data_IF_214288757137
#
_entry.id   IF_214288757137
#
_cell.length_a   1.000
_cell.length_b   1.000
_cell.length_c   1.000
_cell.angle_alpha   90.00
_cell.angle_beta   90.00
_cell.angle_gamma   90.00
#
_symmetry.space_group_name_H-M   'P 1'
#
loop_
_entity.id
_entity.type
_entity.pdbx_description
1 polymer ?
#
# COMPACT_ATOMS: atom_id res chain seq x y z
N UNK A 1 -26.58 -6.56 0.80
CA UNK A 1 -27.05 -5.29 1.17
C UNK A 1 -26.12 -4.56 2.53
N UNK A 2 -24.39 -4.33 2.42
CA UNK A 2 -23.58 -4.05 3.63
C UNK A 2 -24.26 -2.87 4.45
N UNK A 3 -24.63 -3.34 5.30
CA UNK A 3 -25.21 -1.95 6.30
C UNK A 3 -23.65 -1.95 7.25
N UNK A 4 -22.84 -0.65 6.35
CA UNK A 4 -21.31 -0.16 6.88
C UNK A 4 -22.23 0.73 8.49
N UNK A 5 -21.58 0.51 9.81
CA UNK A 5 -22.12 0.96 10.70
C UNK A 5 -20.74 2.52 11.02
N UNK A 6 -20.95 3.53 10.03
CA UNK A 6 -20.41 4.60 10.41
C UNK A 6 -19.77 4.96 11.53
N UNK A 7 -20.37 5.08 12.76
CA UNK A 7 -20.49 5.44 14.24
C UNK A 7 -19.37 4.34 15.07
N UNK A 8 -19.62 3.01 14.71
CA UNK A 8 -18.69 2.35 15.11
C UNK A 8 -17.26 2.37 14.30
N UNK A 9 -17.25 2.21 13.01
CA UNK A 9 -15.97 2.75 12.43
C UNK A 9 -15.19 3.52 12.86
N UNK A 10 -16.35 4.97 12.92
CA UNK A 10 -15.50 6.09 14.04
C UNK A 10 -14.83 5.98 15.10
N UNK A 11 -15.65 5.25 15.76
CA UNK A 11 -15.14 4.91 17.52
C UNK A 11 -14.18 3.61 17.06
N UNK A 12 -13.83 3.05 16.44
CA UNK A 12 -12.49 2.06 16.30
C UNK A 12 -10.96 2.93 15.97
N UNK A 13 -11.57 3.77 14.76
CA UNK A 13 -10.42 5.14 14.87
C UNK A 13 -9.92 5.68 15.29
N UNK A 14 -11.06 6.00 16.74
CA UNK A 14 -10.67 7.29 17.27
C UNK A 14 -10.02 6.48 18.64
N UNK A 15 -10.29 5.33 19.21
CA UNK A 15 -9.44 4.46 20.14
C UNK A 15 -8.02 4.43 19.45
N UNK A 16 -8.04 3.64 18.48
CA UNK A 16 -6.49 3.64 17.90
C UNK A 16 -5.65 4.54 17.87
N UNK A 17 -6.15 5.56 18.18
CA UNK A 17 -5.58 7.08 17.67
C UNK A 17 -5.02 8.13 19.19
N UNK A 18 -6.29 7.95 19.66
CA UNK A 18 -6.44 9.27 21.00
C UNK A 18 -6.02 8.45 22.35
N UNK A 19 -5.76 7.28 22.37
CA UNK A 19 -5.27 5.89 23.57
C UNK A 19 -3.76 5.90 23.01
N UNK A 20 -3.53 6.51 22.21
CA UNK A 20 -1.59 6.30 21.72
C UNK A 20 -0.85 7.22 21.57
N UNK A 21 0.29 7.69 21.88
CA UNK A 21 1.49 9.00 21.68
C UNK A 21 1.27 8.80 19.89
N UNK A 22 1.75 10.10 19.69
CA UNK A 22 1.59 10.72 18.17
C UNK A 22 2.97 9.72 17.16
N UNK A 23 3.75 8.53 17.70
CA UNK A 23 4.56 8.11 17.46
C UNK A 23 4.18 6.66 18.10
N UNK A 24 3.45 5.87 18.68
CA UNK A 24 3.40 4.76 19.30
C UNK A 24 1.87 4.23 18.78
N UNK A 25 1.24 4.45 17.27
CA UNK A 25 0.10 4.10 16.76
C UNK A 25 0.73 2.70 15.71
N UNK A 26 0.61 2.10 16.08
CA UNK A 26 0.99 0.18 15.31
C UNK A 26 -0.15 -0.18 14.52
N UNK A 27 -0.03 -0.80 13.26
CA UNK A 27 -1.33 -1.26 12.01
C UNK A 27 -1.87 -2.68 13.12
N UNK A 28 -1.96 -3.17 14.28
CA UNK A 28 -2.52 -3.59 15.23
C UNK A 28 -3.98 -3.23 15.74
N UNK A 29 -3.75 -1.46 16.57
CA UNK A 29 -4.34 -0.58 16.75
C UNK A 29 -5.58 -0.11 15.53
N UNK A 30 -5.00 -0.16 14.32
CA UNK A 30 -6.45 -0.25 13.48
C UNK A 30 -7.08 -1.40 13.12
N UNK A 31 -6.51 -2.64 13.46
CA UNK A 31 -7.31 -3.82 13.20
C UNK A 31 -9.02 -3.69 12.98
N UNK A 32 -9.56 -3.48 14.10
CA UNK A 32 -10.63 -3.88 14.42
C UNK A 32 -11.76 -2.52 13.27
N UNK A 33 -11.17 -1.27 13.74
CA UNK A 33 -11.64 -0.26 12.43
C UNK A 33 -11.90 -1.20 11.29
N UNK A 34 -10.69 -2.07 10.68
CA UNK A 34 -10.56 -2.92 9.27
C UNK A 34 -11.81 -3.83 8.97
N UNK A 35 -12.25 -4.42 10.52
CA UNK A 35 -13.01 -5.49 10.28
C UNK A 35 -14.28 -5.51 10.47
N UNK A 36 -14.59 -3.69 10.70
CA UNK A 36 -15.96 -3.14 10.86
C UNK A 36 -15.86 -2.57 9.41
N UNK A 37 -14.90 -2.56 7.84
CA UNK A 37 -15.14 -2.03 6.65
C UNK A 37 -14.49 -3.41 5.99
N UNK A 38 -15.69 -4.47 5.89
CA UNK A 38 -15.42 -5.65 4.84
C UNK A 38 -15.98 -5.26 3.60
N UNK A 39 -14.77 -5.38 2.54
CA UNK A 39 -15.08 -4.59 1.51
C UNK A 39 -14.37 -5.84 0.38
N UNK A 40 -14.84 -5.98 -0.71
CA UNK A 40 -14.78 -7.00 -1.98
C UNK A 40 -15.05 -6.25 -3.52
N UNK A 41 -13.67 -6.10 -4.04
CA UNK A 41 -13.89 -5.36 -5.65
C UNK A 41 -13.62 -6.48 -6.61
N UNK A 42 -14.11 -6.61 -7.76
CA UNK A 42 -13.98 -7.16 -8.99
C UNK A 42 -12.69 -7.02 -9.15
N UNK A 43 -12.66 -8.56 -9.70
CA UNK A 43 -10.83 -8.68 -10.16
C UNK A 43 -10.73 -8.02 -11.31
N UNK A 44 -9.26 -8.23 -12.27
CA UNK A 44 -8.69 -7.48 -13.57
C UNK A 44 -8.37 -6.13 -13.11
N UNK A 45 -8.96 -5.10 -11.91
CA UNK A 45 -9.20 -3.78 -12.09
C UNK A 45 -8.00 -3.33 -11.17
N UNK A 46 -7.49 -3.82 -10.25
CA UNK A 46 -6.72 -3.57 -9.35
C UNK A 46 -5.71 -2.47 -9.80
N UNK A 47 -5.34 -1.41 -9.29
CA UNK A 47 -4.61 -0.17 -9.72
C UNK A 47 -3.74 0.12 -8.33
N UNK A 48 -2.30 -0.31 -9.13
CA UNK A 48 -1.02 0.53 -8.07
C UNK A 48 -0.50 1.40 -8.50
N UNK A 49 0.02 1.83 -7.54
CA UNK A 49 0.98 3.64 -7.76
C UNK A 49 1.94 3.50 -7.41
N UNK A 50 3.45 4.26 -8.02
CA UNK A 50 4.05 4.63 -6.85
C UNK A 50 4.98 5.85 -7.68
N UNK A 51 4.89 6.99 -6.81
CA UNK A 51 5.35 8.19 -7.22
C UNK A 51 4.93 9.05 -8.42
N UNK A 52 3.78 8.51 -8.57
CA UNK A 52 2.77 9.18 -9.69
C UNK A 52 1.22 9.16 -9.46
N UNK A 53 1.20 9.91 -8.14
CA UNK A 53 -0.15 10.08 -7.32
C UNK A 53 -1.22 11.04 -8.50
N UNK A 54 -0.49 12.62 -8.93
CA UNK A 54 -1.27 13.02 -9.81
C UNK A 54 -1.56 12.64 -11.39
N UNK A 55 -0.63 11.59 -11.63
CA UNK A 55 -0.98 11.01 -12.98
C UNK A 55 -2.11 9.57 -12.55
N UNK A 56 -1.73 9.47 -11.82
CA UNK A 56 -3.22 8.51 -11.17
C UNK A 56 -4.13 8.76 -11.19
N UNK A 57 -4.34 9.82 -10.43
CA UNK A 57 -5.97 10.17 -10.75
C UNK A 57 -6.32 10.67 -12.23
N UNK A 58 -5.64 11.02 -13.00
CA UNK A 58 -5.62 11.66 -14.71
C UNK A 58 -5.67 10.15 -15.47
N UNK A 59 -4.76 9.32 -14.88
CA UNK A 59 -5.18 7.85 -15.70
C UNK A 59 -6.20 7.38 -15.48
N UNK A 60 -6.61 7.33 -14.03
CA UNK A 60 -7.68 7.08 -13.44
C UNK A 60 -9.13 7.36 -14.31
N UNK A 61 -9.36 8.61 -14.40
CA UNK A 61 -10.10 9.39 -15.07
C UNK A 61 -10.67 9.22 -16.09
N UNK A 62 -9.57 8.96 -17.15
CA UNK A 62 -9.45 8.64 -18.61
C UNK A 62 -9.90 7.41 -18.62
N UNK A 63 -9.25 6.55 -18.68
CA UNK A 63 -8.93 4.65 -18.92
C UNK A 63 -10.50 3.67 -18.06
N UNK A 64 -11.41 4.98 -16.94
CA UNK A 64 -12.57 4.62 -16.18
C UNK A 64 -12.98 3.37 -16.04
N UNK A 65 -11.98 2.36 -15.38
CA UNK A 65 -12.38 1.07 -15.09
C UNK A 65 -11.28 0.81 -13.58
N UNK A 66 -10.75 1.59 -13.21
CA UNK A 66 -9.78 1.00 -12.73
C UNK A 66 -9.91 1.11 -10.93
N UNK A 67 -9.81 0.19 -9.97
CA UNK A 67 -9.65 0.33 -8.66
C UNK A 67 -8.31 0.66 -8.15
N UNK A 68 -8.16 1.71 -6.95
CA UNK A 68 -7.30 2.17 -6.66
C UNK A 68 -7.55 1.74 -5.06
N UNK A 69 -6.54 2.03 -4.26
CA UNK A 69 -6.50 2.70 -2.71
C UNK A 69 -7.37 3.60 -2.45
N UNK A 70 -7.77 4.45 -2.88
CA UNK A 70 -7.66 6.04 -2.51
C UNK A 70 -9.53 5.49 -3.07
N UNK A 71 -9.85 4.55 -3.50
CA UNK A 71 -11.41 4.28 -4.03
C UNK A 71 -11.87 3.27 -2.93
N UNK A 72 -11.17 2.54 -2.29
CA UNK A 72 -11.70 2.03 -0.75
C UNK A 72 -12.20 2.90 0.19
N UNK A 73 -13.21 2.61 0.96
CA UNK A 73 -13.52 3.17 1.67
C UNK A 73 -13.12 3.76 2.89
N UNK A 74 -11.46 2.90 3.50
CA UNK A 74 -10.61 3.64 4.09
C UNK A 74 -9.86 4.86 3.36
N UNK A 75 -9.50 4.23 1.91
CA UNK A 75 -9.27 5.03 1.05
C UNK A 75 -9.81 6.89 0.87
N UNK A 76 -10.96 6.45 0.72
CA UNK A 76 -12.26 7.35 0.25
C UNK A 76 -12.23 8.18 1.62
N UNK A 77 -12.58 7.65 2.59
CA UNK A 77 -12.16 8.54 3.94
C UNK A 77 -10.90 9.52 4.35
N UNK A 78 -9.77 9.06 4.79
CA UNK A 78 -9.00 9.28 5.07
C UNK A 78 -8.03 9.81 3.82
N UNK A 79 -8.07 10.03 2.69
CA UNK A 79 -7.56 10.35 1.93
C UNK A 79 -7.24 11.71 1.84
N UNK A 80 -5.83 12.83 2.07
CA UNK A 80 -5.19 13.56 2.51
C UNK A 80 -5.35 14.42 3.95
N UNK A 81 -5.93 13.60 4.74
CA UNK A 81 -6.25 13.76 5.67
C UNK A 81 -5.14 13.68 6.47
N UNK A 82 -4.20 14.28 8.05
CA UNK A 82 -3.68 14.29 8.83
C UNK A 82 -4.03 13.91 10.16
N UNK A 83 -3.47 13.12 11.00
CA UNK A 83 -4.23 13.17 12.64
C UNK A 83 -3.15 12.45 13.23
N UNK A 84 -3.17 12.82 14.43
CA UNK A 84 -2.26 11.98 15.73
C UNK A 84 -2.80 12.65 17.22
N UNK A 85 -2.59 12.06 17.99
CA UNK A 85 -3.55 11.88 19.22
C UNK A 85 -2.49 12.64 20.22
N UNK A 86 -3.06 13.37 20.95
CA UNK A 86 -1.47 13.85 22.26
C UNK A 86 -1.23 13.32 23.70
N UNK A 87 -0.42 13.76 23.67
CA UNK A 87 0.75 13.42 24.61
C UNK A 87 0.23 13.00 25.63
N UNK A 88 -0.41 14.30 26.51
CA UNK A 88 -1.01 14.47 28.15
C UNK A 88 -2.66 14.45 28.07
N UNK A 89 -3.12 14.32 27.20
CA UNK A 89 -4.44 14.55 26.92
C UNK A 89 -5.33 13.12 25.91
N UNK A 90 -6.44 12.67 26.67
CA UNK A 90 -6.86 11.51 25.66
C UNK A 90 -8.02 12.93 24.60
N UNK A 91 -7.01 12.99 23.39
CA UNK A 91 -7.80 13.43 22.19
C UNK A 91 -7.18 13.61 21.29
N UNK A 92 -7.73 13.93 20.06
CA UNK A 92 -6.39 14.59 18.93
C UNK A 92 -5.77 15.87 18.70
N UNK A 93 -4.62 15.95 18.49
CA UNK A 93 -3.90 17.24 17.92
C UNK A 93 -4.14 17.46 17.14
N UNK A 94 -5.26 18.99 17.24
CA UNK A 94 -5.19 19.83 16.03
C UNK A 94 -4.34 20.91 15.72
N UNK A 95 -3.10 20.99 16.54
CA UNK A 95 -2.67 22.26 16.41
C UNK A 95 -1.06 21.34 15.86
N UNK A 96 -0.41 20.62 16.19
CA UNK A 96 0.30 20.20 15.33
C UNK A 96 0.50 18.37 15.46
N UNK A 97 0.65 17.66 13.96
CA UNK A 97 1.34 16.56 14.63
C UNK A 97 2.98 16.76 13.55
N UNK A 98 3.50 15.70 14.27
CA UNK A 98 4.79 15.06 13.63
C UNK A 98 4.78 14.67 12.23
N UNK A 99 5.93 15.09 11.42
CA UNK A 99 5.96 14.73 10.26
C UNK A 99 6.34 13.03 10.20
N UNK A 100 5.30 12.76 8.67
CA UNK A 100 5.02 11.30 8.44
C UNK A 100 6.58 10.23 9.00
N UNK A 101 7.89 11.14 8.68
CA UNK A 101 9.29 10.70 8.24
C UNK A 101 9.59 10.88 10.00
N UNK A 102 9.16 11.33 10.85
CA UNK A 102 9.78 11.63 12.29
C UNK A 102 9.83 10.12 12.89
N UNK A 103 8.75 9.61 12.88
CA UNK A 103 8.34 8.13 13.53
C UNK A 103 7.89 6.98 13.00
N UNK A 104 8.53 5.51 13.03
CA UNK A 104 7.95 4.78 12.54
C UNK A 104 6.78 3.86 12.61
N UNK A 105 6.25 4.36 13.82
CA UNK A 105 4.84 3.81 13.89
C UNK A 105 3.97 5.12 13.89
N UNK A 106 4.08 6.18 13.07
CA UNK A 106 3.31 7.14 12.96
C UNK A 106 1.69 6.89 12.76
N UNK A 107 0.86 7.62 13.21
CA UNK A 107 -0.21 6.93 12.97
C UNK A 107 -1.02 7.08 11.81
N UNK A 108 -0.85 8.19 11.10
CA UNK A 108 -1.31 7.86 9.25
C UNK A 108 -0.92 6.88 8.42
N UNK A 109 0.83 6.78 8.55
CA UNK A 109 1.66 5.75 8.29
C UNK A 109 1.14 4.17 8.85
N UNK A 110 1.04 4.30 9.74
CA UNK A 110 0.03 2.85 10.23
C UNK A 110 -1.39 2.20 9.75
N UNK A 111 -2.22 3.37 9.36
CA UNK A 111 -3.33 3.45 8.34
C UNK A 111 -3.13 3.13 6.82
N UNK A 112 -2.17 3.43 6.58
CA UNK A 112 -1.86 3.43 5.10
C UNK A 112 -1.20 1.87 4.76
N UNK A 113 -0.15 1.82 5.88
CA UNK A 113 0.26 0.55 5.96
C UNK A 113 -0.42 -0.77 5.60
N UNK A 114 -1.58 -0.62 7.01
CA UNK A 114 -2.68 -1.94 7.10
C UNK A 114 -3.85 -1.66 5.56
N UNK A 115 -4.17 -0.62 5.47
CA UNK A 115 -5.17 -0.10 3.98
C UNK A 115 -4.52 -0.62 2.62
N UNK A 116 -3.22 -0.39 2.77
CA UNK A 116 -2.13 -1.17 1.45
C UNK A 116 -2.24 -2.44 1.30
N UNK A 117 -1.70 -3.14 2.29
CA UNK A 117 -1.98 -4.79 2.91
C UNK A 117 -2.99 -5.52 2.55
N UNK A 118 -4.55 -4.83 2.74
CA UNK A 118 -5.86 -5.15 2.77
C UNK A 118 -6.28 -5.18 0.92
N UNK A 119 -5.68 -4.04 0.78
CA UNK A 119 -5.96 -3.85 -0.96
C UNK A 119 -5.13 -4.67 -1.30
N UNK A 120 -3.85 -5.09 -0.90
CA UNK A 120 -3.17 -6.18 -2.11
C UNK A 120 -3.65 -7.53 -2.03
N UNK A 121 -3.74 -7.63 -0.76
CA UNK A 121 -4.72 -9.11 -0.31
C UNK A 121 -5.97 -9.16 -0.78
N UNK A 122 -6.47 -8.55 -1.22
CA UNK A 122 -7.35 -8.16 -2.19
C UNK A 122 -7.70 -8.65 -3.70
N UNK A 123 -6.99 -8.26 -4.11
CA UNK A 123 -6.03 -8.01 -5.05
C UNK A 123 -6.19 -9.10 -6.21
N UNK A 124 -6.65 -9.07 -7.63
CA UNK A 124 -7.08 -10.76 -8.02
C UNK A 124 -7.09 -10.46 -9.41
N UNK A 125 -7.00 -11.43 -10.44
CA UNK A 125 -6.28 -11.43 -12.07
C UNK A 125 -5.82 -10.41 -12.69
N UNK A 126 -5.66 -9.98 -13.42
CA UNK A 126 -4.98 -8.84 -13.69
C UNK A 126 -4.64 -7.31 -13.37
N UNK A 127 -3.67 -7.08 -12.50
CA UNK A 127 -3.41 -6.15 -12.18
C UNK A 127 -2.74 -4.91 -12.68
N UNK A 128 -2.60 -3.62 -12.07
CA UNK A 128 -2.17 -2.52 -13.18
C UNK A 128 -0.99 -2.11 -12.06
N UNK A 129 0.17 -1.44 -12.09
CA UNK A 129 0.95 -0.85 -11.70
C UNK A 129 1.31 0.51 -12.59
N UNK A 130 1.38 1.44 -11.57
CA UNK A 130 1.77 2.73 -12.36
C UNK A 130 2.80 3.09 -11.81
N UNK A 131 4.24 3.56 -12.44
CA UNK A 131 5.41 3.91 -12.12
C UNK A 131 6.06 4.93 -12.87
N UNK A 132 6.79 6.03 -11.91
CA UNK A 132 7.11 7.04 -12.63
C UNK A 132 8.52 6.53 -13.50
N UNK A 133 8.28 6.69 -14.57
CA UNK A 133 9.20 6.47 -15.95
C UNK A 133 10.52 7.09 -15.72
N UNK A 134 9.97 8.62 -15.35
CA UNK A 134 11.03 9.85 -15.49
C UNK A 134 11.95 10.05 -14.51
N UNK A 135 12.82 9.01 -13.49
CA UNK A 135 12.96 8.62 -12.64
C UNK A 135 13.94 7.79 -12.69
N UNK A 136 15.23 8.18 -12.58
CA UNK A 136 15.95 6.80 -12.52
C UNK A 136 15.57 5.26 -11.33
N UNK A 137 15.04 5.66 -10.24
CA UNK A 137 14.29 4.81 -9.25
C UNK A 137 13.20 4.02 -9.37
N UNK A 138 12.38 4.41 -10.83
CA UNK A 138 10.97 4.53 -10.98
C UNK A 138 10.21 3.55 -9.48
N UNK A 139 11.02 2.10 -8.89
CA UNK A 139 10.99 1.35 -8.76
C UNK A 139 12.01 1.70 -7.38
N UNK A 140 10.63 1.45 -5.44
CA UNK A 140 11.99 1.52 -4.87
C UNK A 140 11.19 0.09 -3.47
N UNK A 141 12.10 -0.76 -3.33
CA UNK A 141 11.55 -1.85 -2.45
C UNK A 141 11.49 -1.07 -0.58
N UNK A 142 11.74 0.19 -0.93
CA UNK A 142 11.14 0.65 0.65
C UNK A 142 10.06 1.43 0.25
N UNK A 143 9.29 1.34 -1.00
CA UNK A 143 8.29 2.54 -1.00
C UNK A 143 6.74 1.39 -0.85
N UNK A 144 5.66 2.06 -0.20
CA UNK A 144 4.21 1.53 0.26
C UNK A 144 4.13 0.46 -0.50
N UNK A 145 4.23 -0.10 -2.10
CA UNK A 145 3.90 -0.61 -3.17
C UNK A 145 4.83 -1.81 -2.73
N UNK A 146 6.65 -1.48 -3.04
CA UNK A 146 7.70 -2.70 -2.70
C UNK A 146 7.75 -3.15 -1.38
N UNK A 147 7.21 -2.44 -0.47
CA UNK A 147 7.50 -3.36 0.79
C UNK A 147 6.11 -3.58 1.60
N UNK A 148 5.14 -3.17 1.35
CA UNK A 148 3.62 -3.80 1.84
C UNK A 148 2.86 -4.38 0.53
N UNK A 149 2.56 -3.57 -0.35
CA UNK A 149 1.58 -4.24 -1.33
C UNK A 149 2.29 -5.56 -2.04
N UNK A 150 3.41 -5.72 -2.67
CA UNK A 150 4.10 -6.44 -3.71
C UNK A 150 4.18 -7.80 -3.17
N UNK A 151 4.72 -7.32 -1.24
CA UNK A 151 4.98 -8.50 -0.18
C UNK A 151 3.57 -9.10 -0.03
N UNK A 152 2.39 -8.64 0.01
CA UNK A 152 1.07 -9.22 0.53
C UNK A 152 0.14 -9.54 -0.67
N UNK A 153 0.50 -9.21 -2.01
CA UNK A 153 -0.10 -10.17 -3.39
C UNK A 153 -0.42 -11.24 -3.08
N UNK A 154 -1.11 -12.15 -3.64
CA UNK A 154 -1.58 -13.58 -3.56
C UNK A 154 -0.92 -14.22 -4.92
N UNK A 155 -0.08 -14.49 -5.24
CA UNK A 155 0.60 -15.32 -6.49
C UNK A 155 -0.68 -16.08 -7.14
N UNK A 156 -1.37 -16.91 -6.07
CA UNK A 156 -2.12 -17.92 -6.94
C UNK A 156 -3.59 -17.24 -7.53
N UNK A 157 -3.66 -15.95 -6.59
CA UNK A 157 -5.16 -14.72 -7.23
C UNK A 157 -4.76 -13.93 -8.07
N UNK A 158 -3.07 -13.61 -8.77
CA UNK A 158 -2.62 -12.82 -9.44
C UNK A 158 -2.43 -13.58 -10.90
N UNK A 159 -3.26 -12.90 -11.83
CA UNK A 159 -2.56 -13.84 -13.31
C UNK A 159 -2.02 -12.76 -13.80
N UNK A 160 -1.81 -11.62 -14.03
CA UNK A 160 -0.89 -10.39 -14.71
C UNK A 160 -0.27 -9.39 -14.12
N UNK A 161 0.86 -8.82 -14.01
CA UNK A 161 0.91 -7.51 -13.39
C UNK A 161 1.46 -6.89 -14.44
N UNK A 162 0.55 -5.67 -15.16
CA UNK A 162 0.85 -4.68 -16.02
C UNK A 162 1.45 -3.60 -15.09
N UNK A 163 2.73 -3.57 -15.58
CA UNK A 163 3.59 -2.61 -15.70
C UNK A 163 3.49 -1.07 -16.43
N UNK A 164 2.67 0.17 -16.27
CA UNK A 164 2.87 1.34 -17.05
C UNK A 164 3.59 2.20 -16.37
N UNK A 165 4.64 2.82 -17.83
CA UNK A 165 5.65 3.84 -16.67
C UNK A 165 4.91 5.21 -18.09
N UNK A 166 3.76 6.05 -17.49
CA UNK A 166 3.31 7.09 -18.74
C UNK A 166 4.62 8.25 -18.18
N UNK A 167 4.96 8.74 -19.59
CA UNK A 167 6.02 9.60 -19.71
C UNK A 167 7.00 9.44 -20.65
N UNK A 168 7.91 8.39 -21.01
CA UNK A 168 8.70 7.38 -21.01
C UNK A 168 8.57 7.22 -22.60
N UNK A 169 9.30 7.43 -23.37
CA UNK A 169 9.77 7.10 -25.28
C UNK A 169 11.34 6.53 -25.14
N UNK A 170 11.79 5.51 -23.89
CA UNK A 170 13.21 5.66 -23.71
C UNK A 170 13.23 3.99 -22.71
N UNK A 171 13.24 2.63 -23.54
CA UNK A 171 13.07 1.48 -23.54
C UNK A 171 14.43 0.92 -22.67
N UNK A 172 15.24 1.85 -21.52
CA UNK A 172 16.48 1.18 -21.38
C UNK A 172 16.44 1.16 -20.00
N UNK A 173 15.84 1.82 -19.41
CA UNK A 173 15.61 1.60 -17.48
C UNK A 173 14.83 0.63 -16.85
N UNK A 174 14.05 -0.25 -17.72
CA UNK A 174 12.94 -1.11 -17.35
C UNK A 174 13.36 -2.33 -16.98
N UNK A 175 14.51 -2.82 -16.57
CA UNK A 175 15.22 -4.62 -16.66
C UNK A 175 15.33 -4.52 -15.44
N UNK A 176 15.67 -4.26 -14.36
CA UNK A 176 15.48 -4.11 -12.71
C UNK A 176 14.31 -4.56 -12.36
N UNK A 177 13.45 -4.10 -12.59
CA UNK A 177 12.11 -3.57 -11.97
C UNK A 177 11.57 -4.78 -12.99
N UNK A 178 10.97 -5.04 -13.76
CA UNK A 178 10.64 -5.90 -14.30
C UNK A 178 11.33 -7.38 -13.88
N UNK A 179 12.17 -7.56 -13.51
CA UNK A 179 13.11 -8.76 -13.29
C UNK A 179 12.36 -9.11 -11.70
N UNK A 180 12.36 -8.04 -10.79
CA UNK A 180 11.86 -8.33 -9.53
C UNK A 180 10.24 -8.73 -9.84
N UNK A 181 9.45 -8.23 -10.57
CA UNK A 181 8.00 -8.71 -10.51
C UNK A 181 7.83 -10.07 -11.56
N UNK A 182 8.86 -10.27 -12.40
CA UNK A 182 8.77 -11.69 -13.17
C UNK A 182 8.82 -12.85 -12.16
N UNK A 183 10.18 -12.55 -10.74
CA UNK A 183 10.15 -13.22 -9.97
C UNK A 183 9.27 -13.49 -9.23
N UNK A 184 8.18 -12.42 -9.08
CA UNK A 184 6.85 -12.46 -8.31
C UNK A 184 5.90 -13.55 -8.89
N UNK A 185 6.02 -13.59 -10.11
CA UNK A 185 4.66 -14.23 -10.96
C UNK A 185 5.64 -15.52 -11.46
N UNK A 186 7.00 -15.86 -11.53
CA UNK A 186 7.30 -17.11 -11.36
C UNK A 186 8.85 -16.94 -11.05
N UNK A 187 8.37 -17.79 -9.39
CA UNK A 187 10.27 -17.84 -8.81
C UNK A 187 11.05 -19.04 -9.17
N UNK A 188 10.39 -19.45 -10.26
CA UNK A 188 11.47 -20.69 -10.58
C UNK A 188 12.11 -20.04 -11.91
N UNK A 189 11.96 -18.92 -12.51
CA UNK A 189 12.82 -18.40 -13.48
C UNK A 189 14.15 -18.42 -13.33
N UNK A 190 14.76 -18.72 -14.07
CA UNK A 190 16.80 -18.86 -14.18
C UNK A 190 17.11 -17.08 -13.87
N UNK A 191 16.35 -16.21 -14.43
CA UNK A 191 16.66 -14.93 -14.26
C UNK A 191 16.23 -14.91 -12.30
N UNK A 192 15.38 -15.30 -11.60
CA UNK A 192 15.09 -15.66 -10.70
C UNK A 192 16.45 -15.35 -9.54
N UNK A 193 16.88 -16.98 -9.98
CA UNK A 193 17.89 -17.45 -8.89
C UNK A 193 18.43 -16.78 -7.85
N UNK A 194 18.95 -15.29 -8.76
CA UNK A 194 19.91 -14.59 -7.87
C UNK A 194 19.11 -13.63 -6.81
N UNK A 195 17.81 -13.65 -6.56
CA UNK A 195 16.55 -13.08 -5.84
C UNK A 195 16.61 -13.86 -5.06
N UNK A 196 16.09 -14.80 -5.42
CA UNK A 196 16.15 -16.31 -4.19
C UNK A 196 17.09 -16.15 -3.28
N UNK A 197 18.22 -16.33 -3.20
CA UNK A 197 19.57 -16.03 -2.52
C UNK A 197 19.86 -14.90 -1.74
N UNK A 198 19.32 -14.12 -1.97
CA UNK A 198 19.21 -12.69 -0.75
C UNK A 198 17.73 -12.83 -0.05
N UNK A 199 16.82 -13.33 -0.37
CA UNK A 199 15.68 -14.11 0.76
C UNK A 199 15.38 -15.04 1.31
N UNK A 200 16.62 -16.11 1.23
CA UNK A 200 17.21 -16.93 1.99
C UNK A 200 18.17 -16.25 2.95
N UNK A 201 19.07 -15.65 2.32
CA UNK A 201 19.79 -15.18 3.82
C UNK A 201 18.85 -14.43 4.92
N UNK A 202 17.76 -13.74 4.53
CA UNK A 202 17.32 -12.87 5.80
C UNK A 202 16.54 -14.14 6.53
N UNK A 203 16.16 -15.01 6.12
CA UNK A 203 15.49 -16.53 6.31
C UNK A 203 16.43 -16.71 7.64
N UNK A 204 17.70 -17.19 7.21
CA UNK A 204 18.83 -17.30 7.98
C UNK A 204 19.51 -16.33 9.48
N UNK A 205 19.81 -15.46 9.31
CA UNK A 205 19.64 -13.72 10.13
C UNK A 205 18.71 -13.70 11.16
N UNK A 206 17.89 -14.87 11.29
CA UNK A 206 16.82 -14.61 12.76
C UNK A 206 16.96 -15.82 13.48
N UNK A 207 17.72 -16.61 13.32
CA UNK A 207 18.44 -17.73 13.97
C UNK A 207 19.37 -17.80 14.12
N UNK A 208 20.25 -16.78 14.70
CA UNK A 208 21.86 -16.90 15.86
C UNK A 208 21.64 -16.08 16.69
#
# INVERSE_FOLDING_TARGET
MCRLDCEEIWRQFEEAVVRQSSCNVTVEHYRHMFYAMPQTWPCDRFLFWSKTRILMHSYAAVVRHFWTLEDTLAGYMFNDLIWCGQEEDSGFDFSSCPEWSACRNHPVYSLWRQASQNFAEMACGNITVLLNGSIVNAFSRKSMFGSVELDSLKPHRVNYVNIKYPGVTQIIFLHRTLMILQCIQNPQQSSCQTCANSLSHRKSLTFQ
#
